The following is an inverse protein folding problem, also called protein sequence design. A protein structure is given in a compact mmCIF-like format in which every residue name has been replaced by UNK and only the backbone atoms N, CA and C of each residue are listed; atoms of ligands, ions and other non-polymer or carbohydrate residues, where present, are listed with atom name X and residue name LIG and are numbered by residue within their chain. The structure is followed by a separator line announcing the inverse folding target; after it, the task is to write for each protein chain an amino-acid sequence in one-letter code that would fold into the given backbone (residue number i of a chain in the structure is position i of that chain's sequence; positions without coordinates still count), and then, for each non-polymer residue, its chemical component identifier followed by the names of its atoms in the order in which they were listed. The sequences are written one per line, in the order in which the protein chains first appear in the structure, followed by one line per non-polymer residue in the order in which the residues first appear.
data_IF_426593692541
#
_entry.id   IF_426593692541
#
_cell.length_a   1.000
_cell.length_b   1.000
_cell.length_c   1.000
_cell.angle_alpha   90.00
_cell.angle_beta   90.00
_cell.angle_gamma   90.00
#
_symmetry.space_group_name_H-M   'P 1'
#
loop_
_entity.id
_entity.type
_entity.pdbx_description
1 polymer ?
#
# COMPACT_ATOMS: atom_id res chain seq x y z
N UNK A 1 -14.71 -8.70 -5.76
CA UNK A 1 -15.73 -8.82 -6.19
C UNK A 1 -15.77 -9.36 -7.17
N UNK A 2 -15.72 -8.15 -8.00
CA UNK A 2 -15.97 -8.53 -9.90
C UNK A 2 -15.19 -9.76 -10.37
N UNK A 3 -13.42 -10.00 -9.95
CA UNK A 3 -13.11 -11.06 -10.37
C UNK A 3 -13.83 -12.11 -9.98
N UNK A 4 -14.32 -12.47 -8.86
CA UNK A 4 -14.91 -13.41 -8.14
C UNK A 4 -15.81 -13.47 -9.53
N UNK A 5 -16.92 -12.73 -9.58
CA UNK A 5 -18.63 -12.92 -9.90
C UNK A 5 -18.51 -13.40 -11.36
N UNK A 6 -17.05 -13.12 -12.33
CA UNK A 6 -16.96 -13.36 -13.68
C UNK A 6 -17.13 -14.92 -13.46
N UNK A 7 -16.44 -15.34 -12.64
CA UNK A 7 -16.48 -16.96 -12.84
C UNK A 7 -17.78 -17.82 -12.15
N UNK A 8 -18.66 -16.87 -11.81
CA UNK A 8 -20.09 -17.25 -11.21
C UNK A 8 -21.02 -16.43 -12.86
N UNK A 9 -20.38 -16.49 -14.33
CA UNK A 9 -20.89 -15.93 -15.14
C UNK A 9 -22.13 -16.86 -15.52
N UNK A 10 -21.80 -17.92 -15.79
CA UNK A 10 -22.73 -19.27 -16.16
C UNK A 10 -23.63 -19.72 -15.23
N UNK A 11 -23.51 -19.30 -14.17
CA UNK A 11 -24.44 -19.51 -13.00
C UNK A 11 -25.49 -18.43 -12.92
N UNK A 12 -25.58 -16.88 -13.31
CA UNK A 12 -26.43 -16.28 -13.54
C UNK A 12 -27.08 -16.52 -14.63
N UNK A 13 -27.04 -17.20 -15.57
CA UNK A 13 -27.59 -17.90 -16.77
C UNK A 13 -28.36 -18.81 -16.57
N UNK A 14 -28.16 -19.46 -15.06
CA UNK A 14 -28.77 -20.78 -14.92
C UNK A 14 -30.11 -20.22 -13.54
N UNK A 15 -29.47 -19.64 -13.24
CA UNK A 15 -30.93 -18.92 -12.04
C UNK A 15 -31.79 -18.42 -13.26
N UNK A 16 -31.84 -17.33 -14.10
CA UNK A 16 -32.54 -16.68 -14.74
C UNK A 16 -33.81 -17.70 -15.37
N UNK A 17 -33.19 -19.16 -15.74
CA UNK A 17 -34.36 -20.08 -16.19
C UNK A 17 -34.90 -20.70 -15.02
N UNK A 18 -34.13 -21.17 -13.50
CA UNK A 18 -34.65 -21.46 -12.77
C UNK A 18 -35.89 -20.95 -11.86
N UNK A 19 -35.66 -19.09 -11.66
CA UNK A 19 -36.30 -18.02 -11.11
C UNK A 19 -37.23 -16.85 -11.87
N UNK A 20 -38.57 -17.53 -11.82
CA UNK A 20 -39.35 -16.34 -13.13
C UNK A 20 -39.29 -15.09 -12.36
N UNK A 21 -38.98 -14.67 -11.06
CA UNK A 21 -38.44 -13.18 -10.48
C UNK A 21 -37.51 -12.77 -10.68
N UNK A 22 -36.56 -13.41 -11.46
CA UNK A 22 -34.66 -12.97 -11.60
C UNK A 22 -35.14 -12.16 -13.00
N UNK A 23 -35.16 -10.82 -13.20
CA UNK A 23 -35.92 -9.93 -13.83
C UNK A 23 -34.41 -9.08 -14.51
N UNK A 24 -33.31 -9.29 -13.85
CA UNK A 24 -32.19 -8.24 -13.92
C UNK A 24 -30.88 -9.35 -14.01
N UNK A 25 -31.00 -9.61 -15.29
CA UNK A 25 -30.32 -10.91 -15.94
C UNK A 25 -28.73 -9.90 -16.71
N UNK A 26 -27.66 -9.62 -16.36
CA UNK A 26 -26.46 -9.32 -16.48
C UNK A 26 -26.32 -9.72 -18.45
N UNK A 27 -26.21 -9.03 -19.55
CA UNK A 27 -26.36 -9.67 -20.68
C UNK A 27 -24.67 -9.55 -20.70
N UNK A 28 -24.43 -10.75 -22.36
CA UNK A 28 -22.85 -10.50 -22.55
C UNK A 28 -22.06 -9.65 -23.00
N UNK A 29 -22.63 -8.36 -22.84
CA UNK A 29 -22.00 -7.20 -23.11
C UNK A 29 -21.72 -6.54 -21.70
N UNK A 30 -22.36 -6.58 -20.60
CA UNK A 30 -22.04 -6.43 -19.33
C UNK A 30 -20.65 -7.27 -18.90
N UNK A 31 -20.71 -8.50 -19.42
CA UNK A 31 -19.88 -9.09 -19.08
C UNK A 31 -18.62 -9.01 -19.34
N UNK A 32 -18.34 -8.78 -20.99
CA UNK A 32 -17.30 -8.17 -21.63
C UNK A 32 -16.86 -6.66 -21.17
N UNK A 33 -17.95 -6.25 -20.84
CA UNK A 33 -17.01 -4.57 -19.83
C UNK A 33 -17.19 -4.95 -18.81
N UNK A 34 -17.38 -5.82 -17.92
CA UNK A 34 -17.05 -6.72 -16.28
C UNK A 34 -15.82 -7.00 -16.47
N UNK A 35 -15.09 -7.72 -17.30
CA UNK A 35 -13.94 -8.51 -17.30
C UNK A 35 -13.05 -7.12 -17.63
N UNK A 36 -13.39 -6.59 -18.51
CA UNK A 36 -12.32 -5.31 -19.08
C UNK A 36 -12.02 -4.66 -18.01
N UNK A 37 -12.94 -4.36 -17.43
CA UNK A 37 -12.23 -3.21 -16.05
C UNK A 37 -11.93 -4.20 -14.94
N UNK A 38 -12.02 -5.04 -14.55
CA UNK A 38 -11.83 -6.06 -14.18
C UNK A 38 -10.14 -5.95 -14.23
N UNK A 39 -9.76 -6.31 -15.31
CA UNK A 39 -8.36 -5.95 -16.23
C UNK A 39 -7.83 -5.02 -15.90
N UNK A 40 -8.56 -3.88 -15.74
CA UNK A 40 -7.99 -2.10 -15.32
C UNK A 40 -7.67 -2.15 -14.16
N UNK A 41 -8.26 -2.51 -13.31
CA UNK A 41 -8.36 -2.87 -11.57
C UNK A 41 -7.75 -3.44 -11.35
N UNK A 42 -7.04 -4.53 -12.15
CA UNK A 42 -5.70 -5.00 -11.20
C UNK A 42 -4.58 -4.05 -11.34
N UNK A 43 -4.21 -3.44 -11.94
CA UNK A 43 -3.25 -2.67 -12.00
C UNK A 43 -3.00 -2.22 -10.54
N UNK A 44 -4.45 -1.12 -9.85
CA UNK A 44 -5.20 -0.25 -9.32
C UNK A 44 -4.36 -1.24 -7.34
N UNK A 45 -4.79 -2.62 -7.75
CA UNK A 45 -4.61 -3.92 -6.94
C UNK A 45 -2.94 -3.95 -6.74
N UNK A 46 -2.68 -4.36 -7.65
CA UNK A 46 -0.93 -4.99 -7.68
C UNK A 46 -0.35 -3.68 -7.04
N UNK A 47 -0.65 -2.46 -7.16
CA UNK A 47 0.08 -1.40 -6.95
C UNK A 47 -0.21 -1.25 -5.13
N UNK A 48 -1.21 -1.39 -4.96
CA UNK A 48 -1.81 -1.37 -3.73
C UNK A 48 -1.58 -2.16 -2.67
N UNK A 49 -1.44 -3.51 -3.07
CA UNK A 49 -0.76 -4.60 -2.21
C UNK A 49 0.88 -3.94 -2.36
N UNK A 50 1.78 -3.88 -3.39
CA UNK A 50 2.81 -2.81 -2.88
C UNK A 50 3.01 -1.75 -1.80
N UNK A 51 2.17 -1.08 -1.73
CA UNK A 51 2.22 -0.06 -0.85
C UNK A 51 1.88 -0.83 0.52
N UNK A 52 1.10 -1.65 0.51
CA UNK A 52 0.56 -2.47 2.17
C UNK A 52 1.49 -3.48 2.84
N UNK A 53 3.54 -3.45 1.77
CA UNK A 53 4.42 -4.24 2.72
C UNK A 53 5.15 -3.36 3.66
N UNK A 54 5.00 -4.52 4.73
CA UNK A 54 5.79 -4.19 6.24
C UNK A 54 7.47 -4.34 5.86
N UNK A 55 7.69 -4.82 5.09
CA UNK A 55 9.31 -5.94 5.39
C UNK A 55 9.92 -5.10 4.24
N UNK A 56 9.91 -3.73 3.84
CA UNK A 56 10.60 -3.26 3.69
C UNK A 56 9.82 -1.67 3.18
N UNK A 57 11.14 -0.72 2.94
CA UNK A 57 10.75 0.55 2.79
C UNK A 57 9.98 0.99 1.51
N UNK A 58 8.02 1.68 2.29
CA UNK A 58 7.33 1.59 0.63
C UNK A 58 7.17 2.96 -0.01
N UNK A 59 8.56 3.70 1.06
CA UNK A 59 8.43 5.63 0.39
C UNK A 59 8.94 5.66 -0.79
N UNK A 60 10.30 4.87 -1.65
CA UNK A 60 10.51 5.14 -2.41
C UNK A 60 10.42 4.45 -3.70
N UNK A 61 9.10 3.51 -3.31
CA UNK A 61 8.47 2.39 -4.49
C UNK A 61 6.88 3.46 -4.02
N UNK A 62 6.90 4.65 -4.07
CA UNK A 62 5.30 4.90 -3.89
C UNK A 62 5.54 5.63 -5.35
N UNK A 63 6.55 6.22 -5.87
CA UNK A 63 6.52 7.76 -6.88
C UNK A 63 6.72 6.43 -8.55
N UNK A 64 7.12 5.57 -8.51
CA UNK A 64 6.76 4.68 -9.90
C UNK A 64 6.22 4.09 -10.10
N UNK A 65 5.42 3.85 -8.74
CA UNK A 65 4.04 2.93 -8.73
C UNK A 65 2.76 4.27 -9.16
N UNK A 66 2.70 5.17 -8.56
CA UNK A 66 1.71 5.78 -8.72
C UNK A 66 1.97 6.92 -10.39
N UNK A 67 3.11 6.99 -10.96
CA UNK A 67 3.32 7.51 -12.20
C UNK A 67 2.55 6.14 -13.36
N UNK A 68 2.76 4.73 -13.08
CA UNK A 68 2.57 3.54 -13.75
C UNK A 68 0.81 3.71 -13.87
N UNK A 69 0.43 4.07 -12.82
CA UNK A 69 -0.82 4.39 -12.34
C UNK A 69 -1.47 5.78 -13.45
N UNK A 70 -0.76 6.85 -13.48
CA UNK A 70 -0.86 8.15 -14.15
C UNK A 70 -0.85 7.71 -15.88
N UNK A 71 0.15 7.01 -15.99
CA UNK A 71 0.26 6.53 -17.54
C UNK A 71 -0.63 5.57 -18.01
N UNK A 72 -1.23 4.56 -17.29
CA UNK A 72 -2.21 3.79 -17.54
C UNK A 72 -3.57 4.61 -17.68
N UNK A 73 -4.01 5.69 -17.14
CA UNK A 73 -5.07 6.58 -16.80
C UNK A 73 -4.95 7.61 -18.29
N UNK A 74 -3.72 7.93 -18.91
CA UNK A 74 -3.59 8.61 -19.67
C UNK A 74 -3.69 8.10 -21.47
N UNK A 75 -3.25 6.67 -21.44
CA UNK A 75 -3.57 5.72 -22.20
C UNK A 75 -5.40 5.28 -22.15
N UNK A 76 -5.85 4.94 -21.21
CA UNK A 76 -7.42 4.72 -21.26
C UNK A 76 -8.13 5.90 -21.68
N UNK A 77 -7.67 7.17 -21.13
CA UNK A 77 -8.27 8.36 -22.06
C UNK A 77 -8.47 8.84 -23.69
N UNK A 78 -7.60 7.94 -24.13
CA UNK A 78 -7.49 7.71 -25.54
C UNK A 78 -8.25 6.48 -25.67
N UNK A 79 -8.62 5.46 -25.00
CA UNK A 79 -9.26 4.14 -25.78
C UNK A 79 -10.95 4.74 -26.61
N UNK A 80 -11.15 3.63 -27.23
CA UNK A 80 -11.99 3.57 -28.09
C UNK A 80 -13.09 3.43 -27.21
N UNK A 81 -13.35 2.82 -26.04
CA UNK A 81 -14.48 2.60 -25.65
C UNK A 81 -14.52 4.02 -24.70
N UNK A 82 -16.04 5.01 -25.17
CA UNK A 82 -16.26 6.22 -24.50
C UNK A 82 -16.58 5.84 -22.86
N UNK A 83 -17.43 4.28 -22.47
CA UNK A 83 -17.47 4.69 -20.99
C UNK A 83 -16.50 4.22 -20.13
N UNK A 84 -15.15 3.52 -20.74
CA UNK A 84 -13.59 3.67 -20.30
C UNK A 84 -13.14 4.93 -20.27
N UNK A 85 -13.42 5.33 -21.29
CA UNK A 85 -12.74 7.06 -21.54
C UNK A 85 -13.33 7.52 -20.90
N UNK A 86 -14.54 8.12 -20.28
CA UNK A 86 -15.20 8.57 -19.49
C UNK A 86 -14.89 8.47 -17.96
N UNK A 87 -14.56 6.96 -17.41
CA UNK A 87 -14.75 6.63 -16.04
C UNK A 87 -12.99 6.88 -16.00
N UNK A 88 -11.78 7.28 -17.30
CA UNK A 88 -10.55 7.32 -17.17
C UNK A 88 -10.33 8.90 -17.24
N UNK A 89 -11.37 10.15 -17.58
CA UNK A 89 -11.02 11.84 -17.66
C UNK A 89 -11.67 12.02 -15.34
N UNK A 90 -12.77 11.02 -15.35
CA UNK A 90 -13.16 11.32 -13.61
C UNK A 90 -12.30 10.91 -12.97
N UNK A 91 -10.99 9.91 -13.13
CA UNK A 91 -10.88 9.24 -12.14
C UNK A 91 -8.84 10.27 -12.61
N UNK A 92 -8.47 10.66 -13.50
CA UNK A 92 -7.65 11.30 -13.59
C UNK A 92 -8.03 13.32 -13.02
N UNK A 93 -9.35 13.46 -13.23
CA UNK A 93 -9.48 14.87 -12.30
C UNK A 93 -9.18 14.79 -10.66
N UNK A 94 -9.48 13.24 -10.10
CA UNK A 94 -9.48 13.22 -9.08
C UNK A 94 -7.68 12.98 -8.73
N UNK A 95 -7.34 12.23 -9.40
CA UNK A 95 -5.82 12.09 -9.15
C UNK A 95 -4.93 12.82 -9.39
N UNK A 96 -5.39 14.31 -10.27
CA UNK A 96 -4.24 14.94 -10.29
C UNK A 96 -4.59 16.37 -9.34
N UNK A 97 -5.71 16.10 -8.38
CA UNK A 97 -6.39 16.94 -7.47
C UNK A 97 -5.00 16.42 -5.84
N UNK A 98 -4.40 14.85 -6.04
CA UNK A 98 -3.69 14.82 -5.04
C UNK A 98 -2.53 14.69 -5.12
N UNK A 99 -2.06 14.84 -6.81
CA UNK A 99 -1.15 14.55 -7.79
C UNK A 99 -0.18 16.01 -7.32
N UNK A 100 -0.87 16.56 -7.63
CA UNK A 100 -0.42 18.69 -7.19
C UNK A 100 -0.41 18.37 -5.73
N UNK A 101 -0.52 17.98 -4.70
CA UNK A 101 -0.09 18.10 -2.99
C UNK A 101 0.86 17.20 -2.78
N UNK A 102 1.29 15.70 -3.17
CA UNK A 102 1.82 14.83 -2.67
C UNK A 102 3.40 14.91 -3.71
N UNK A 103 3.05 15.26 -5.65
CA UNK A 103 4.32 14.75 -5.55
C UNK A 103 5.34 14.95 -5.65
N UNK A 104 5.78 16.27 -4.84
CA UNK A 104 7.39 16.47 -4.57
C UNK A 104 7.46 15.70 -3.52
N UNK A 105 7.01 15.32 -2.23
CA UNK A 105 7.43 14.52 -1.35
C UNK A 105 7.70 13.33 -2.05
N UNK A 106 7.03 12.44 -3.02
CA UNK A 106 7.29 11.39 -3.82
C UNK A 106 8.31 10.86 -4.20
N UNK A 107 8.63 12.54 -5.02
CA UNK A 107 9.75 12.89 -6.14
C UNK A 107 11.14 12.85 -4.89
N UNK A 108 11.14 13.42 -3.94
CA UNK A 108 12.28 13.42 -2.78
C UNK A 108 12.94 12.05 -2.37
N UNK A 109 11.84 11.05 -2.13
CA UNK A 109 12.11 9.56 -1.77
C UNK A 109 12.67 8.42 -2.85
N UNK A 110 12.28 9.18 -4.14
CA UNK A 110 12.18 8.86 -5.62
C UNK A 110 14.00 8.93 -5.57
N UNK A 111 14.38 9.78 -5.64
CA UNK A 111 16.11 10.61 -5.93
C UNK A 111 16.20 10.06 -4.74
N UNK A 112 16.19 9.63 -3.23
CA UNK A 112 16.95 9.25 -2.35
C UNK A 112 16.62 7.64 -2.53
N UNK A 113 16.52 7.05 -3.60
CA UNK A 113 16.98 5.62 -4.19
C UNK A 113 17.68 5.96 -4.94
N UNK A 114 19.06 5.06 -4.84
CA UNK A 114 20.41 5.01 -6.14
C UNK A 114 20.06 4.29 -6.83
N UNK A 115 19.34 3.55 -7.15
CA UNK A 115 19.02 2.97 -8.77
C UNK A 115 17.97 3.90 -9.23
N UNK A 116 17.68 4.78 -8.92
CA UNK A 116 16.47 5.80 -9.79
C UNK A 116 17.25 7.21 -9.66
N UNK A 117 17.59 7.63 -8.93
CA UNK A 117 17.72 9.55 -8.70
C UNK A 117 16.96 10.61 -9.21
N UNK A 118 17.54 10.95 -9.99
CA UNK A 118 16.74 12.34 -10.86
C UNK A 118 16.26 11.54 -12.11
N UNK A 119 17.32 10.38 -12.78
CA UNK A 119 16.93 9.86 -13.67
C UNK A 119 15.74 9.20 -14.10
N UNK A 120 14.46 8.55 -13.04
CA UNK A 120 13.18 8.28 -12.89
C UNK A 120 12.38 9.40 -12.99
N UNK A 121 12.60 10.42 -12.29
CA UNK A 121 11.56 12.10 -12.80
C UNK A 121 11.89 12.31 -13.89
N UNK A 122 12.97 12.79 -14.36
CA UNK A 122 13.57 12.88 -16.01
C UNK A 122 12.27 12.12 -16.96
N UNK A 123 12.19 10.68 -16.69
CA UNK A 123 11.45 9.69 -17.35
C UNK A 123 10.11 10.14 -17.20
N UNK A 124 9.58 10.29 -16.08
CA UNK A 124 8.34 10.38 -15.86
C UNK A 124 7.70 11.76 -16.09
N UNK A 125 8.34 12.77 -15.75
CA UNK A 125 7.74 14.35 -15.90
C UNK A 125 8.09 14.19 -17.60
N UNK A 126 9.48 14.33 -17.93
CA UNK A 126 9.06 13.88 -19.30
C UNK A 126 8.00 14.01 -20.10
N UNK A 127 7.51 12.49 -19.49
CA UNK A 127 6.00 11.53 -20.45
C UNK A 127 4.54 12.86 -19.95
N UNK A 128 4.78 13.27 -18.65
CA UNK A 128 3.66 14.06 -17.77
C UNK A 128 3.41 15.29 -18.59
N UNK A 129 4.84 16.47 -18.58
CA UNK A 129 4.78 17.53 -18.80
C UNK A 129 5.52 18.30 -19.93
N UNK A 130 6.41 17.72 -20.95
CA UNK A 130 6.85 17.39 -21.99
C UNK A 130 8.16 18.91 -21.26
N UNK A 131 7.81 19.86 -21.89
CA UNK A 131 8.94 20.84 -22.18
C UNK A 131 9.17 21.98 -20.91
N UNK A 132 7.97 21.32 -19.39
CA UNK A 132 8.41 21.56 -18.49
C UNK A 132 8.68 21.09 -17.67
N UNK A 133 9.23 19.36 -17.95
CA UNK A 133 9.70 18.34 -16.98
C UNK A 133 11.08 19.40 -16.56
N UNK A 134 11.88 19.30 -16.84
CA UNK A 134 13.03 20.37 -16.38
C UNK A 134 13.23 21.17 -15.41
N UNK A 135 12.01 21.66 -15.20
CA UNK A 135 11.74 22.93 -14.39
C UNK A 135 11.00 21.80 -12.86
N UNK A 136 10.12 21.17 -13.33
CA UNK A 136 9.38 19.88 -12.15
C UNK A 136 10.66 19.20 -11.32
N UNK A 137 11.22 18.44 -12.58
CA UNK A 137 12.55 18.02 -12.00
C UNK A 137 13.60 19.13 -10.90
N UNK A 138 14.06 20.44 -11.20
CA UNK A 138 14.56 21.38 -10.59
C UNK A 138 14.10 21.65 -9.21
N UNK A 139 12.61 21.95 -9.43
CA UNK A 139 12.30 22.15 -8.53
C UNK A 139 12.08 21.15 -7.24
N UNK A 140 12.52 19.79 -7.53
CA UNK A 140 12.99 18.62 -6.30
C UNK A 140 14.33 18.26 -5.94
N UNK A 141 14.88 18.72 -6.97
CA UNK A 141 16.49 19.25 -6.55
C UNK A 141 16.40 20.35 -5.87
N UNK A 142 16.23 21.08 -5.71
CA UNK A 142 16.00 22.55 -4.89
C UNK A 142 15.26 21.94 -3.45
N UNK A 143 14.07 21.39 -3.23
CA UNK A 143 13.78 20.82 -2.28
C UNK A 143 14.70 19.93 -1.21
N UNK A 144 15.40 19.07 -2.16
CA UNK A 144 16.66 18.14 -2.17
C UNK A 144 17.53 18.99 -1.06
N UNK A 145 18.41 20.39 -2.19
CA UNK A 145 19.12 20.99 -0.86
C UNK A 145 18.84 21.69 0.01
N UNK A 146 17.33 22.41 -0.24
CA UNK A 146 17.03 23.03 1.32
C UNK A 146 16.67 22.14 2.96
N UNK A 147 16.38 20.42 2.23
CA UNK A 147 16.50 19.29 3.06
C UNK A 147 18.17 19.27 3.96
N UNK A 148 18.71 19.34 3.23
CA UNK A 148 20.35 18.73 3.42
C UNK A 148 20.32 20.13 4.21
N UNK A 149 20.14 21.04 4.13
CA UNK A 149 20.23 22.22 4.41
C UNK A 149 20.28 22.19 6.20
N UNK A 150 18.50 22.54 6.20
CA UNK A 150 18.03 22.41 7.30
C UNK A 150 18.44 20.98 8.29
N UNK A 151 19.00 19.63 7.79
CA UNK A 151 19.60 18.81 8.51
C UNK A 151 21.07 18.90 8.88
N UNK A 152 22.24 19.28 8.37
CA UNK A 152 22.98 20.34 8.04
C UNK A 152 23.05 21.33 9.73
N UNK A 153 22.30 22.18 9.48
CA UNK A 153 22.24 23.19 10.53
C UNK A 153 21.50 22.50 11.93
N UNK A 154 20.57 21.48 12.04
CA UNK A 154 20.17 20.71 12.99
C UNK A 154 21.50 19.87 14.05
N UNK A 155 22.45 19.34 12.73
CA UNK A 155 23.10 18.32 13.32
C UNK A 155 24.86 19.32 13.96
N UNK A 156 24.56 20.53 13.37
CA UNK A 156 26.22 21.63 13.91
C UNK A 156 25.30 22.12 15.25
N UNK A 157 24.41 22.09 15.48
CA UNK A 157 23.69 22.53 16.69
C UNK A 157 24.03 21.64 17.82
N UNK A 158 24.46 20.88 17.64
CA UNK A 158 24.62 19.34 19.06
C UNK A 158 25.84 19.16 18.81
N UNK A 159 26.67 19.68 17.50
CA UNK A 159 27.95 19.40 17.70
C UNK A 159 29.27 20.71 17.75
N UNK A 160 29.58 21.11 18.41
CA UNK A 160 30.35 22.55 19.16
C UNK A 160 31.49 22.25 18.28
N UNK A 161 31.73 22.03 17.14
CA UNK A 161 32.61 21.87 15.98
C UNK A 161 32.52 22.23 14.86
N UNK A 162 33.21 23.42 14.23
CA UNK A 162 33.20 23.35 12.84
C UNK A 162 34.38 22.96 12.08
N UNK A 163 33.40 22.66 11.22
CA UNK A 163 33.93 22.17 9.72
C UNK A 163 33.06 21.95 9.12
N UNK A 164 33.20 22.77 8.23
CA UNK A 164 32.52 23.21 6.19
C UNK A 164 32.88 21.99 5.66
N UNK A 165 31.78 21.12 4.97
CA UNK A 165 31.60 20.95 3.58
C UNK A 165 30.14 21.29 2.94
N UNK A 166 29.57 22.07 2.74
CA UNK A 166 28.22 22.20 2.89
C UNK A 166 27.43 22.15 1.43
N UNK A 167 27.95 21.82 0.40
CA UNK A 167 27.65 22.11 -0.65
C UNK A 167 28.07 20.46 -1.43
N UNK A 168 28.73 20.02 -1.50
CA UNK A 168 29.44 19.13 -2.01
C UNK A 168 28.07 17.95 -2.64
N UNK A 169 27.44 17.35 -1.30
CA UNK A 169 27.42 16.09 -1.13
C UNK A 169 25.88 15.63 -1.78
N UNK A 170 25.14 16.53 -2.02
CA UNK A 170 23.92 16.18 -2.88
C UNK A 170 24.32 15.50 -4.79
N UNK A 171 24.98 16.84 -4.94
CA UNK A 171 25.18 16.93 -6.08
C UNK A 171 26.21 15.51 -6.50
N UNK A 172 27.19 15.18 -6.17
CA UNK A 172 28.05 14.03 -5.88
C UNK A 172 27.13 13.02 -6.17
N UNK A 173 26.40 12.61 -5.05
CA UNK A 173 25.27 11.60 -5.03
C UNK A 173 24.58 11.55 -6.45
N UNK A 174 23.98 12.65 -7.50
CA UNK A 174 22.74 12.34 -8.20
C UNK A 174 24.22 12.72 -9.57
N UNK A 175 25.10 12.97 -9.53
CA UNK A 175 26.36 12.76 -10.57
C UNK A 175 26.78 11.11 -10.88
N UNK A 176 26.73 10.50 -9.42
CA UNK A 176 27.34 9.23 -9.80
C UNK A 176 26.44 8.24 -10.27
N UNK A 177 27.08 6.69 -10.24
CA UNK A 177 26.27 6.01 -11.58
C UNK A 177 24.63 5.43 -10.64
N UNK A 178 24.04 5.05 -11.25
CA UNK A 178 22.57 4.48 -10.75
C UNK A 178 23.07 3.24 -10.50
N UNK A 179 22.08 2.51 -9.60
CA UNK A 179 22.92 1.08 -9.27
C UNK A 179 21.92 0.28 -10.05
N UNK A 180 22.30 -1.22 -10.10
CA UNK A 180 21.04 -2.17 -10.71
C UNK A 180 20.22 -2.41 -10.09
N UNK A 181 18.94 -2.42 -10.83
CA UNK A 181 17.57 -2.82 -10.34
C UNK A 181 17.68 -4.54 -9.83
N UNK A 182 17.88 -4.63 -8.49
CA UNK A 182 17.81 -6.07 -8.08
C UNK A 182 16.86 -6.28 -7.55
N UNK A 183 16.39 -7.18 -6.92
CA UNK A 183 14.68 -7.48 -6.07
C UNK A 183 15.09 -7.50 -4.55
N UNK A 184 16.29 -8.24 -4.23
CA UNK A 184 16.92 -8.15 -3.23
C UNK A 184 18.42 -7.13 -2.47
N UNK A 185 17.83 -5.78 -3.59
CA UNK A 185 18.30 -4.71 -3.19
C UNK A 185 17.79 -4.01 -1.97
N UNK A 186 18.68 -3.78 -0.69
CA UNK A 186 18.15 -3.28 0.18
C UNK A 186 18.33 -1.50 0.22
N UNK A 187 18.08 -0.56 0.39
CA UNK A 187 17.88 0.95 0.32
C UNK A 187 18.77 0.95 1.43
N UNK A 188 18.05 0.53 2.53
CA UNK A 188 18.36 0.78 4.00
C UNK A 188 19.86 1.03 4.50
N UNK A 189 19.68 -0.65 4.05
CA UNK A 189 21.45 -1.24 4.30
C UNK A 189 22.64 -0.42 3.67
N UNK A 190 21.88 0.08 2.44
CA UNK A 190 22.70 0.83 1.31
C UNK A 190 23.13 2.00 2.09
N UNK A 191 22.00 2.68 2.50
CA UNK A 191 22.37 3.92 3.16
C UNK A 191 23.15 4.18 4.34
N UNK A 192 22.84 3.07 5.36
CA UNK A 192 23.65 2.34 6.37
C UNK A 192 25.45 2.17 6.10
N UNK A 193 25.35 1.44 5.23
CA UNK A 193 26.99 1.63 4.52
C UNK A 193 27.74 2.56 4.39
N UNK A 194 27.01 3.85 3.51
CA UNK A 194 27.13 4.71 2.94
C UNK A 194 27.19 6.04 3.87
N UNK A 195 27.40 5.82 5.09
CA UNK A 195 27.30 7.23 6.14
C UNK A 195 28.47 8.06 6.12
N UNK A 196 29.83 7.41 5.96
CA UNK A 196 31.10 8.09 5.86
C UNK A 196 30.72 9.39 4.73
N UNK A 197 30.39 8.51 3.38
CA UNK A 197 30.36 8.97 2.14
C UNK A 197 29.21 10.19 2.32
N UNK A 198 28.13 10.12 2.71
CA UNK A 198 26.76 10.85 2.69
C UNK A 198 26.21 10.81 4.06
N UNK A 199 26.72 11.57 4.92
CA UNK A 199 26.80 11.63 6.29
C UNK A 199 25.27 12.61 6.25
N UNK A 200 25.18 13.65 6.15
CA UNK A 200 23.30 14.41 6.50
C UNK A 200 22.48 13.31 5.08
N UNK A 201 23.04 12.82 4.09
CA UNK A 201 21.87 11.94 3.62
C UNK A 201 21.21 11.19 3.71
N UNK A 202 22.49 10.13 4.38
CA UNK A 202 22.10 9.00 4.80
C UNK A 202 21.00 9.59 5.87
N UNK A 203 21.10 10.68 6.89
CA UNK A 203 19.95 10.48 7.79
C UNK A 203 18.76 10.65 7.38
N UNK A 204 18.98 11.74 6.10
CA UNK A 204 17.60 11.89 5.55
C UNK A 204 17.29 11.13 5.33
N UNK A 205 17.31 10.26 4.31
CA UNK A 205 17.23 8.50 3.71
C UNK A 205 16.69 8.15 4.61
N UNK A 206 17.65 7.47 5.93
CA UNK A 206 16.45 6.79 7.45
C UNK A 206 15.08 7.61 7.23
N UNK A 207 15.30 8.92 7.56
CA UNK A 207 13.70 9.52 7.80
C UNK A 207 12.93 9.48 6.87
N UNK A 208 13.24 9.80 5.71
CA UNK A 208 12.12 9.87 5.10
C UNK A 208 11.88 8.71 4.36
N UNK A 209 12.55 7.79 3.77
CA UNK A 209 12.47 6.31 3.27
C UNK A 209 11.33 4.88 4.69
N UNK A 210 11.79 5.49 5.47
CA UNK A 210 10.85 5.14 6.75
C UNK A 210 10.03 5.32 7.16
N UNK A 211 8.98 6.24 6.07
CA UNK A 211 7.64 6.55 6.46
C UNK A 211 7.29 5.22 5.48
N UNK A 212 6.02 4.99 6.55
CA UNK A 212 4.60 4.26 5.59
C UNK A 212 4.27 5.09 4.42
N UNK A 213 3.59 4.92 3.54
CA UNK A 213 2.85 5.56 2.50
C UNK A 213 1.43 5.05 2.91
N UNK A 214 1.00 3.67 3.06
CA UNK A 214 -0.20 3.18 3.42
C UNK A 214 -0.66 3.19 5.41
N UNK A 215 -1.44 3.79 5.82
CA UNK A 215 -1.62 3.22 7.56
C UNK A 215 -2.35 1.74 7.55
N UNK A 216 -2.49 1.25 6.26
CA UNK A 216 -3.43 -0.38 5.93
C UNK A 216 -2.05 -1.23 6.73
N UNK A 217 -0.86 -0.93 6.68
CA UNK A 217 0.09 -2.19 7.63
C UNK A 217 -0.57 -1.71 9.18
N UNK A 218 -1.07 -0.26 9.82
CA UNK A 218 -1.67 -0.60 11.10
C UNK A 218 -2.93 -0.89 10.97
N UNK A 219 -3.67 -0.82 10.05
CA UNK A 219 -4.90 -1.08 9.74
C UNK A 219 -5.60 -2.79 9.92
N UNK A 220 -4.23 -3.51 9.15
CA UNK A 220 -4.05 -4.94 9.20
C UNK A 220 -3.93 -5.48 11.16
N UNK A 221 -2.92 -4.74 11.30
CA UNK A 221 -2.59 -5.41 12.83
C UNK A 221 -3.96 -5.15 12.87
N UNK A 222 -4.75 -4.02 13.50
CA UNK A 222 -5.78 -3.79 14.22
C UNK A 222 -7.29 -5.18 13.22
N UNK A 223 -7.18 -5.57 12.16
CA UNK A 223 -7.72 -6.46 12.02
C UNK A 223 -7.36 -7.69 11.92
N UNK A 224 -5.95 -8.07 12.20
CA UNK A 224 -6.23 -9.58 12.73
C UNK A 224 -6.15 -9.98 14.34
N UNK A 225 -6.78 -8.35 14.50
CA UNK A 225 -7.03 -8.42 16.19
C UNK A 225 -8.22 -8.02 16.40
N UNK A 226 -9.43 -8.01 15.53
CA UNK A 226 -10.98 -8.48 15.87
C UNK A 226 -11.26 -10.10 16.38
N UNK A 227 -9.78 -11.27 16.26
CA UNK A 227 -10.24 -12.30 16.76
C UNK A 227 -10.08 -11.97 18.34
N UNK A 228 -9.17 -11.29 18.64
CA UNK A 228 -8.76 -11.29 20.33
C UNK A 228 -10.03 -10.02 20.53
N UNK A 229 -10.48 -9.03 20.18
CA UNK A 229 -11.32 -8.06 20.54
C UNK A 229 -12.52 -8.47 19.43
N UNK A 230 -13.09 -9.62 19.63
CA UNK A 230 -14.83 -10.09 19.59
C UNK A 230 -15.60 -8.61 20.57
N UNK A 231 -17.03 -8.60 19.92
CA UNK A 231 -18.13 -8.09 20.57
C UNK A 231 -18.19 -8.84 21.64
N UNK A 232 -18.24 -10.23 21.97
CA UNK A 232 -18.32 -11.01 23.08
C UNK A 232 -17.44 -11.20 24.11
N UNK A 233 -16.11 -11.12 24.01
CA UNK A 233 -15.12 -11.20 24.67
C UNK A 233 -13.80 -9.99 24.90
N UNK A 234 -14.09 -8.90 25.02
CA UNK A 234 -13.41 -7.87 25.34
C UNK A 234 -13.46 -6.63 26.86
N UNK A 235 -13.02 -7.42 27.66
CA UNK A 235 -12.84 -6.57 29.21
C UNK A 235 -11.77 -6.45 29.35
N UNK A 236 -10.61 -6.14 28.32
CA UNK A 236 -9.20 -5.82 28.48
C UNK A 236 -9.23 -4.63 28.48
N UNK A 237 -8.12 -3.85 29.49
CA UNK A 237 -7.54 -2.40 29.72
C UNK A 237 -7.20 -2.12 28.55
N UNK A 238 -6.70 -1.15 28.17
CA UNK A 238 -5.83 -0.73 26.91
C UNK A 238 -4.71 -0.53 27.17
N UNK A 239 -4.17 -0.60 28.30
CA UNK A 239 -2.65 -0.90 28.54
C UNK A 239 -2.48 -2.54 28.31
N UNK A 240 -3.26 -3.26 28.97
CA UNK A 240 -2.67 -4.65 28.49
C UNK A 240 -2.65 -5.01 26.91
N UNK A 241 -3.98 -4.51 26.54
CA UNK A 241 -3.81 -4.57 25.31
C UNK A 241 -2.95 -4.28 24.41
N UNK A 242 -2.71 -3.04 24.46
CA UNK A 242 -0.79 -2.62 23.90
C UNK A 242 -0.08 -3.30 24.53
N UNK A 243 0.29 -3.48 25.47
CA UNK A 243 1.26 -4.46 25.67
C UNK A 243 1.04 -5.70 25.13
N UNK A 244 0.43 -6.67 24.72
CA UNK A 244 0.00 -7.23 24.10
C UNK A 244 0.15 -7.12 22.47
N UNK A 245 0.01 -6.21 22.32
CA UNK A 245 0.44 -5.31 20.66
C UNK A 245 1.75 -5.73 20.54
N UNK A 246 2.24 -5.08 21.51
CA UNK A 246 3.76 -4.49 21.27
C UNK A 246 4.34 -6.04 21.24
N UNK A 247 4.23 -6.75 22.20
CA UNK A 247 5.39 -8.24 22.93
C UNK A 247 4.79 -9.00 21.73
N UNK A 248 3.25 -8.74 20.48
CA UNK A 248 3.32 -9.99 19.60
C UNK A 248 4.12 -9.31 18.65
N UNK A 249 3.90 -7.89 18.09
CA UNK A 249 4.62 -7.26 17.18
C UNK A 249 6.15 -7.76 17.34
N UNK A 250 7.11 -7.78 18.61
CA UNK A 250 7.89 -8.31 19.18
C UNK A 250 8.26 -9.11 18.96
N UNK A 251 7.35 -10.37 19.56
CA UNK A 251 7.71 -11.62 18.93
C UNK A 251 7.79 -12.37 17.63
N UNK A 252 7.35 -11.57 17.00
CA UNK A 252 7.56 -12.00 15.09
C UNK A 252 7.84 -11.50 14.51
N UNK A 253 8.94 -10.29 15.23
CA UNK A 253 10.29 -9.40 14.19
C UNK A 253 10.93 -10.55 13.52
N UNK A 254 11.15 -10.74 12.36
CA UNK A 254 12.09 -11.18 11.76
C UNK A 254 13.48 -11.78 12.80
N UNK A 255 14.06 -10.89 13.56
CA UNK A 255 15.29 -10.99 14.08
C UNK A 255 15.27 -11.89 14.79
N UNK A 256 13.74 -12.31 15.41
CA UNK A 256 13.36 -13.02 16.60
C UNK A 256 12.89 -14.36 15.99
N UNK A 257 12.69 -14.57 15.06
CA UNK A 257 12.04 -15.79 14.06
C UNK A 257 13.26 -16.55 13.56
N UNK A 258 14.40 -15.66 14.03
CA UNK A 258 15.66 -17.05 13.36
C UNK A 258 16.29 -17.91 14.37
N UNK A 259 15.54 -17.09 15.92
CA UNK A 259 16.12 -17.68 17.21
C UNK A 259 14.70 -18.61 18.03
N UNK A 260 13.56 -18.52 17.34
CA UNK A 260 12.53 -19.53 17.89
C UNK A 260 12.71 -20.84 16.63
N UNK A 261 13.11 -20.57 15.38
CA UNK A 261 13.06 -21.95 14.59
C UNK A 261 14.39 -22.63 14.74
N UNK A 262 15.13 -22.14 16.02
CA UNK A 262 16.69 -23.12 15.94
C UNK A 262 16.29 -23.40 17.46
N UNK A 263 15.00 -23.23 18.21
CA UNK A 263 14.54 -23.89 19.55
C UNK A 263 13.31 -24.32 19.48
N UNK A 264 12.16 -24.53 18.65
CA UNK A 264 10.99 -25.03 18.86
C UNK A 264 10.76 -25.31 17.51
N UNK A 265 10.81 -26.39 16.95
CA UNK A 265 10.59 -27.19 15.73
C UNK A 265 9.30 -27.96 15.49
N UNK A 266 8.17 -27.20 14.59
CA UNK A 266 6.70 -28.44 14.37
C UNK A 266 5.76 -28.32 15.07
N UNK A 267 5.75 -27.98 16.37
CA UNK A 267 4.14 -27.69 17.20
C UNK A 267 3.59 -26.27 17.06
N UNK A 268 4.02 -25.02 16.69
CA UNK A 268 3.57 -23.73 15.80
C UNK A 268 2.96 -23.83 14.75
N UNK A 269 3.52 -24.69 13.76
CA UNK A 269 3.04 -25.04 12.33
C UNK A 269 1.67 -24.99 12.55
N UNK A 270 0.90 -26.18 13.60
CA UNK A 270 -0.03 -26.44 13.17
C UNK A 270 -0.79 -25.54 14.00
N UNK A 271 -1.03 -24.89 14.68
CA UNK A 271 -1.62 -23.57 15.41
C UNK A 271 -1.61 -22.82 14.69
N UNK A 272 -0.99 -22.64 13.92
CA UNK A 272 -1.02 -21.30 13.10
C UNK A 272 -2.23 -21.77 11.50
N UNK A 273 -2.24 -23.28 11.05
CA UNK A 273 -2.68 -24.12 10.34
C UNK A 273 -4.52 -24.30 10.99
N UNK A 274 -4.66 -24.37 12.71
CA UNK A 274 -5.95 -24.71 12.76
C UNK A 274 -6.50 -22.91 13.14
N UNK A 275 -5.66 -22.00 13.42
CA UNK A 275 -6.30 -21.02 13.09
C UNK A 275 -6.87 -20.12 11.53
N UNK A 276 -6.03 -20.92 10.48
CA UNK A 276 -6.69 -20.28 9.21
C UNK A 276 -7.73 -21.04 9.23
N UNK A 277 -8.34 -22.42 9.19
CA UNK A 277 -9.30 -23.11 8.90
C UNK A 277 -10.83 -22.76 9.67
N UNK A 278 -10.44 -22.44 10.49
CA UNK A 278 -12.30 -21.95 10.81
C UNK A 278 -12.88 -20.93 9.35
N UNK A 279 -12.57 -20.76 8.52
CA UNK A 279 -12.80 -19.95 7.71
C UNK A 279 -14.36 -20.81 6.38
N UNK A 280 -14.60 -22.15 6.42
CA UNK A 280 -15.19 -23.01 5.63
C UNK A 280 -16.51 -23.94 6.68
N UNK A 281 -17.17 -22.72 7.11
CA UNK A 281 -18.26 -23.83 7.61
C UNK A 281 -19.32 -22.77 8.25
N UNK A 282 -20.17 -21.50 7.85
CA UNK A 282 -21.36 -21.68 8.14
C UNK A 282 -22.10 -20.84 6.95
N UNK A 283 -22.61 -22.03 6.04
CA UNK A 283 -23.78 -21.66 5.10
C UNK A 283 -25.21 -23.00 5.51
N UNK A 284 -26.01 -22.24 5.62
CA UNK A 284 -27.17 -23.05 6.19
C UNK A 284 -27.50 -23.32 7.11
N UNK A 285 -28.44 -22.73 8.13
CA UNK A 285 -29.80 -23.00 7.86
C UNK A 285 -30.60 -21.79 8.43
N UNK A 286 -31.70 -21.81 7.80
CA UNK A 286 -33.00 -21.66 8.72
C UNK A 286 -34.36 -21.29 7.33
N UNK A 287 -34.89 -22.59 7.15
CA UNK A 287 -36.52 -22.37 6.41
C UNK A 287 -37.20 -23.43 7.84
N UNK A 288 -37.86 -22.50 7.95
CA UNK A 288 -39.41 -23.03 8.53
C UNK A 288 -39.62 -24.80 9.35
N UNK A 289 -40.09 -24.42 10.55
CA UNK A 289 -40.89 -25.26 11.23
C UNK A 289 -41.59 -24.36 12.13
N UNK A 290 -42.95 -24.52 12.04
CA UNK A 290 -44.21 -23.78 12.92
C UNK A 290 -44.62 -24.69 14.05
N UNK A 291 -44.35 -24.37 15.09
CA UNK A 291 -45.40 -24.84 16.12
C UNK A 291 -45.90 -24.36 17.29
N UNK A 292 -46.84 -24.07 16.78
CA UNK A 292 -48.67 -23.61 17.42
C UNK A 292 -48.77 -23.97 19.21
N UNK A 293 -49.11 -22.65 19.79
CA UNK A 293 -49.64 -22.81 21.13
C UNK A 293 -50.48 -21.39 21.20
N UNK A 294 -51.16 -21.32 21.90
CA UNK A 294 -52.21 -20.38 21.96
C UNK A 294 -51.94 -19.95 23.46
N UNK A 295 -52.99 -18.89 23.62
CA UNK A 295 -53.40 -18.02 24.56
C UNK A 295 -52.27 -17.85 26.19
N UNK A 296 -52.64 -16.73 26.95
CA UNK A 296 -53.41 -16.22 27.57
C UNK A 296 -53.42 -14.41 27.23
N UNK A 297 -54.62 -13.67 27.61
CA UNK A 297 -54.78 -12.67 27.80
C UNK A 297 -54.39 -12.45 29.52
N UNK A 298 -53.99 -11.11 29.24
CA UNK A 298 -54.31 -10.08 31.15
C UNK A 298 -53.54 -9.32 31.13
N UNK A 299 -53.56 -7.96 31.05
CA UNK A 299 -53.70 -7.11 32.00
C UNK A 299 -52.52 -6.76 32.81
N UNK A 300 -52.59 -5.07 32.55
CA UNK A 300 -52.36 -3.93 33.58
C UNK A 300 -50.94 -4.00 33.97
N UNK A 301 -49.88 -3.19 34.09
CA UNK A 301 -49.94 -1.83 34.85
C UNK A 301 -48.62 -0.53 34.04
#
# INVERSE_FOLDING_TARGET
MLDVAILYEEVFNRLAIRVTQYTCLPTSLHWKFAKEICGKLKLFNSITEVFFGTKYPTANEYFPKICQIKVALLQWIESSDELVKRMAENMLVKFEKYWRVVHKMMGIAAVLDPRYKTNLLEYYYGVFYGNDADFQVKSIRQVCYELLYDYQLKMNKDSRSESATLDANVDVYLEEEVLPRSPDFDILLWWKLNDIKYTTLQVIARDVLTIPVSTVASESAFSTNGHIISPHRSRLHWTTLEALMYARSWLWSPENNVNLKSTMGNEYAILLTEMESDDEGELLIDGATSISNSRLKDEDY
#
